data_IF_497845727873
#
_entry.id   IF_497845727873
#
_cell.length_a   1.000
_cell.length_b   1.000
_cell.length_c   1.000
_cell.angle_alpha   90.00
_cell.angle_beta   90.00
_cell.angle_gamma   90.00
#
_symmetry.space_group_name_H-M   'P 1'
#
loop_
_entity.id
_entity.type
_entity.pdbx_description
1 polymer ?
#
# COMPACT_ATOMS: atom_id res chain seq x y z
N UNK A 1 -21.32 1.69 -35.22
CA UNK A 1 -20.02 1.94 -33.76
C UNK A 1 -21.18 1.67 -32.78
N UNK A 2 -20.35 0.44 -32.12
CA UNK A 2 -21.10 -0.13 -31.14
C UNK A 2 -20.12 0.75 -30.07
N UNK A 3 -21.35 1.34 -29.00
CA UNK A 3 -20.89 1.90 -28.00
C UNK A 3 -20.66 0.74 -26.79
N UNK A 4 -19.75 -0.01 -26.53
CA UNK A 4 -19.43 -0.40 -25.61
C UNK A 4 -19.26 -0.03 -24.43
N UNK A 5 -20.72 -0.06 -23.45
CA UNK A 5 -20.98 0.48 -22.25
C UNK A 5 -19.94 -0.43 -21.15
N UNK A 6 -18.91 0.15 -20.76
CA UNK A 6 -18.27 -0.85 -19.71
C UNK A 6 -19.27 -0.44 -18.04
N UNK A 7 -20.04 -1.71 -17.96
CA UNK A 7 -20.52 -1.61 -16.71
C UNK A 7 -19.82 -1.96 -15.86
N UNK A 8 -19.11 -1.26 -15.20
CA UNK A 8 -18.86 -2.00 -13.36
C UNK A 8 -19.60 -2.71 -13.04
N UNK A 9 -18.65 -3.72 -12.53
CA UNK A 9 -19.89 -5.18 -11.79
C UNK A 9 -19.56 -4.67 -10.70
N UNK A 10 -20.00 -4.80 -9.56
CA UNK A 10 -20.23 -4.38 -8.16
C UNK A 10 -19.23 -3.67 -7.49
N UNK A 11 -20.04 -2.46 -6.51
CA UNK A 11 -18.77 -1.81 -5.78
C UNK A 11 -18.13 -2.62 -5.16
N UNK A 12 -17.13 -3.22 -5.69
CA UNK A 12 -16.34 -3.69 -4.12
C UNK A 12 -15.92 -2.37 -3.25
N UNK A 13 -16.48 -2.90 -1.82
CA UNK A 13 -15.99 -1.90 -1.24
C UNK A 13 -14.32 -2.02 -0.46
N UNK A 14 -14.11 -0.64 -0.19
CA UNK A 14 -12.68 -0.96 0.50
C UNK A 14 -12.21 -1.42 1.92
N UNK A 15 -14.01 -1.50 2.78
CA UNK A 15 -13.86 -2.49 3.72
C UNK A 15 -14.33 -3.86 4.01
N UNK A 16 -13.26 -4.61 4.90
CA UNK A 16 -13.73 -5.96 5.26
C UNK A 16 -14.02 -6.05 6.72
N UNK A 17 -14.79 -7.11 6.70
CA UNK A 17 -14.72 -7.28 8.36
C UNK A 17 -12.98 -7.68 8.99
N UNK A 18 -12.50 -7.18 10.14
CA UNK A 18 -11.38 -7.92 10.13
C UNK A 18 -11.06 -9.72 10.78
N UNK A 19 -12.27 -10.50 10.98
CA UNK A 19 -12.92 -11.24 11.28
C UNK A 19 -14.32 -11.69 10.83
N UNK A 20 -14.09 -12.63 9.70
CA UNK A 20 -15.57 -12.82 9.00
C UNK A 20 -16.29 -13.86 10.04
N UNK A 21 -15.90 -14.31 10.85
CA UNK A 21 -16.74 -15.27 11.66
C UNK A 21 -17.01 -14.55 12.82
N UNK A 22 -17.09 -12.97 13.17
CA UNK A 22 -17.08 -12.61 14.08
C UNK A 22 -18.05 -11.19 13.91
N UNK A 23 -19.31 -11.21 13.95
CA UNK A 23 -20.28 -10.38 14.11
C UNK A 23 -19.99 -8.67 14.58
N UNK A 24 -19.32 -9.11 15.74
CA UNK A 24 -18.68 -7.86 16.19
C UNK A 24 -17.15 -7.27 16.22
N UNK A 25 -16.99 -8.07 14.79
CA UNK A 25 -15.21 -7.53 14.30
C UNK A 25 -15.37 -6.35 13.68
N UNK A 26 -14.63 -5.48 14.12
CA UNK A 26 -14.73 -4.12 13.42
C UNK A 26 -14.36 -4.08 12.15
N UNK A 27 -14.79 -3.38 11.04
CA UNK A 27 -14.66 -2.70 10.03
C UNK A 27 -13.49 -2.14 9.27
N UNK A 28 -12.21 -2.84 8.46
CA UNK A 28 -10.96 -2.58 8.01
C UNK A 28 -11.22 -2.06 6.83
N UNK A 29 -10.77 -0.69 6.45
CA UNK A 29 -10.67 -0.34 5.76
C UNK A 29 -9.17 -0.15 5.19
N UNK A 30 -8.67 -0.70 3.81
CA UNK A 30 -6.78 -1.32 3.47
C UNK A 30 -6.84 0.37 2.50
N UNK A 31 -6.29 1.35 2.91
CA UNK A 31 -6.30 2.74 2.68
C UNK A 31 -5.54 2.58 1.19
N UNK A 32 -4.78 1.52 0.33
CA UNK A 32 -4.23 1.09 -0.63
C UNK A 32 -4.61 0.38 -1.61
N UNK A 33 -4.52 0.18 -2.54
CA UNK A 33 -4.98 -1.01 -4.20
C UNK A 33 -3.81 -1.24 -5.14
N UNK A 34 -3.30 -2.04 -4.83
CA UNK A 34 -2.07 -2.22 -6.07
C UNK A 34 -3.24 -2.87 -6.84
N UNK A 35 -2.34 -2.39 -8.63
CA UNK A 35 -2.46 -3.27 -9.58
C UNK A 35 -1.42 -3.53 -9.97
N UNK A 36 -1.08 -4.92 -9.97
CA UNK A 36 -0.14 -5.86 -10.67
C UNK A 36 -0.87 -6.69 -12.30
N UNK A 37 0.29 -6.05 -13.05
CA UNK A 37 0.20 -7.01 -14.18
C UNK A 37 0.90 -8.16 -14.41
N UNK A 38 0.98 -9.26 -14.65
CA UNK A 38 1.72 -10.21 -14.76
C UNK A 38 2.51 -9.82 -15.89
N UNK A 39 4.25 -10.18 -15.39
CA UNK A 39 5.33 -9.60 -16.55
C UNK A 39 5.90 -10.61 -17.01
N UNK A 40 5.31 -11.97 -16.80
CA UNK A 40 5.79 -13.00 -17.31
C UNK A 40 5.52 -13.32 -19.13
N UNK A 41 4.74 -12.89 -19.52
CA UNK A 41 4.33 -13.21 -21.07
C UNK A 41 4.43 -11.54 -21.62
N UNK A 42 5.04 -10.75 -21.12
CA UNK A 42 4.94 -9.19 -22.46
C UNK A 42 6.30 -8.49 -21.84
N UNK A 43 6.79 -8.12 -22.88
CA UNK A 43 8.44 -7.51 -22.87
C UNK A 43 7.61 -6.05 -22.93
N UNK A 44 6.55 -6.06 -23.49
CA UNK A 44 5.77 -4.59 -22.94
C UNK A 44 4.84 -4.22 -21.71
N UNK A 45 5.05 -4.92 -20.76
CA UNK A 45 4.78 -4.59 -19.67
C UNK A 45 5.87 -4.50 -18.51
N UNK A 46 6.58 -3.33 -18.27
CA UNK A 46 7.77 -2.89 -17.71
C UNK A 46 6.97 -1.75 -16.53
N UNK A 47 5.62 -1.65 -16.50
CA UNK A 47 4.78 -1.13 -15.44
C UNK A 47 4.85 -2.04 -14.16
N UNK A 48 4.79 -3.28 -14.21
CA UNK A 48 4.89 -4.15 -13.35
C UNK A 48 3.68 -4.02 -11.93
N UNK A 49 3.71 -3.27 -11.11
CA UNK A 49 2.94 -3.12 -9.72
C UNK A 49 3.09 -1.70 -9.78
N UNK A 50 1.80 -1.31 -9.73
CA UNK A 50 1.45 -0.02 -8.94
C UNK A 50 0.48 0.28 -8.48
N UNK A 51 0.85 0.93 -7.12
CA UNK A 51 -0.24 1.82 -5.67
C UNK A 51 -0.87 2.66 -6.20
N UNK A 52 -2.35 3.05 -5.75
CA UNK A 52 -3.05 4.15 -5.48
C UNK A 52 -3.75 4.33 -4.28
N UNK A 53 -4.11 5.38 -3.94
CA UNK A 53 -5.44 5.50 -3.11
C UNK A 53 -6.38 4.12 -3.28
N UNK A 54 -6.83 3.64 -2.48
CA UNK A 54 -8.25 2.94 -2.42
C UNK A 54 -9.44 3.86 -3.05
N UNK A 55 -10.50 2.88 -4.48
CA UNK A 55 -10.90 3.94 -4.92
C UNK A 55 -12.35 4.52 -3.86
N UNK A 56 -12.70 4.19 -2.67
CA UNK A 56 -13.25 4.81 -1.70
C UNK A 56 -12.69 6.31 -1.58
N UNK A 57 -11.25 6.36 -0.90
CA UNK A 57 -10.32 7.75 -0.84
C UNK A 57 -10.30 7.97 -1.94
N UNK A 58 -10.04 8.16 -3.13
CA UNK A 58 -10.17 8.51 -4.29
C UNK A 58 -11.55 9.19 -5.13
N UNK A 59 -12.61 8.70 -4.75
CA UNK A 59 -14.22 9.45 -5.33
C UNK A 59 -14.31 10.09 -3.72
N UNK A 60 -13.86 10.09 -2.56
CA UNK A 60 -14.30 11.00 -1.50
C UNK A 60 -13.35 12.14 -1.91
N UNK A 61 -12.42 12.31 -1.91
CA UNK A 61 -11.03 13.46 -1.96
C UNK A 61 -11.38 14.01 -4.05
N UNK A 62 -12.17 13.55 -4.61
CA UNK A 62 -12.22 13.97 -5.64
C UNK A 62 -10.81 13.89 -6.49
N UNK A 63 -10.22 12.52 -6.71
CA UNK A 63 -9.14 12.39 -7.27
C UNK A 63 -8.82 12.03 -8.24
N UNK A 64 -7.86 13.12 -9.69
CA UNK A 64 -8.47 12.30 -10.84
C UNK A 64 -6.71 12.49 -11.26
N UNK A 65 -6.87 11.44 -12.49
CA UNK A 65 -5.85 11.05 -13.39
C UNK A 65 -5.78 12.04 -14.03
N UNK A 66 -4.44 12.58 -14.62
CA UNK A 66 -4.33 13.41 -15.81
C UNK A 66 -3.18 13.47 -16.39
N UNK A 67 -1.63 12.75 -16.77
CA UNK A 67 -0.76 13.30 -17.25
C UNK A 67 -0.31 11.72 -17.76
N UNK A 68 -0.69 10.56 -17.98
CA UNK A 68 -0.21 9.40 -17.94
C UNK A 68 0.99 8.51 -17.14
N UNK A 69 1.53 9.30 -15.84
CA UNK A 69 2.35 9.19 -14.57
C UNK A 69 0.91 8.64 -13.50
N UNK A 70 1.55 7.66 -13.06
CA UNK A 70 1.19 7.14 -11.77
C UNK A 70 0.42 8.43 -10.44
N UNK A 71 0.55 9.26 -10.88
CA UNK A 71 0.06 10.67 -9.81
C UNK A 71 -0.85 10.83 -9.93
N UNK A 72 -2.02 10.88 -8.53
CA UNK A 72 -3.52 11.69 -8.48
C UNK A 72 -3.60 13.20 -8.09
N UNK A 73 -4.62 14.16 -8.69
CA UNK A 73 -4.78 15.20 -8.31
C UNK A 73 -5.82 15.51 -7.99
N UNK A 74 -5.57 16.62 -7.00
CA UNK A 74 -6.84 17.34 -6.43
C UNK A 74 -6.94 18.66 -7.14
N UNK A 75 -7.92 19.52 -6.78
CA UNK A 75 -8.04 20.90 -7.60
C UNK A 75 -6.96 22.01 -7.01
N UNK A 76 -6.35 21.56 -5.96
CA UNK A 76 -4.84 22.27 -5.54
C UNK A 76 -3.99 21.87 -6.23
N UNK A 77 -3.77 20.39 -6.91
CA UNK A 77 -2.29 20.12 -7.89
C UNK A 77 -2.08 18.47 -7.38
N UNK A 78 -0.83 18.53 -6.97
CA UNK A 78 -1.05 16.85 -7.19
C UNK A 78 -0.88 16.49 -5.14
N UNK A 79 -2.10 15.50 -5.89
CA UNK A 79 -2.93 14.88 -3.98
C UNK A 79 -1.96 13.32 -3.98
N UNK A 80 -1.98 12.79 -4.98
CA UNK A 80 -0.90 11.35 -4.36
C UNK A 80 -0.03 11.32 -5.77
N UNK A 81 1.40 10.57 -4.88
CA UNK A 81 1.89 10.01 -5.52
C UNK A 81 2.65 8.66 -5.51
N UNK A 82 2.90 7.81 -7.12
CA UNK A 82 3.56 6.96 -6.62
C UNK A 82 4.78 6.72 -7.54
N UNK A 83 6.27 5.71 -6.64
CA UNK A 83 7.20 6.16 -6.94
C UNK A 83 7.67 4.49 -6.62
N UNK A 84 8.63 3.54 -8.27
CA UNK A 84 9.70 2.53 -7.19
C UNK A 84 10.54 3.06 -7.38
N UNK A 85 11.58 2.83 -6.05
CA UNK A 85 12.55 2.65 -5.28
C UNK A 85 13.46 1.56 -6.02
N UNK A 86 14.91 2.26 -6.55
CA UNK A 86 15.79 1.44 -6.89
C UNK A 86 17.06 1.98 -6.42
N UNK A 87 17.84 1.25 -5.77
CA UNK A 87 19.27 1.99 -5.96
C UNK A 87 20.39 0.60 -6.15
N UNK A 88 21.41 1.17 -6.64
CA UNK A 88 22.61 0.26 -7.19
C UNK A 88 23.50 -0.17 -6.49
N UNK A 89 23.63 0.96 -5.17
CA UNK A 89 24.49 0.79 -4.29
C UNK A 89 24.03 -0.32 -3.06
N UNK A 90 22.53 0.14 -2.48
CA UNK A 90 22.14 -0.55 -1.31
C UNK A 90 21.37 -1.42 -1.54
N UNK A 91 20.89 -2.16 -2.64
CA UNK A 91 20.21 -3.28 -2.67
C UNK A 91 18.77 -3.36 -1.79
N UNK A 92 17.87 -1.67 -1.91
CA UNK A 92 17.20 -1.19 -2.03
C UNK A 92 16.33 -1.44 -3.05
N UNK A 93 14.99 -2.51 -2.94
CA UNK A 93 14.15 -2.09 -3.97
C UNK A 93 12.67 -2.16 -3.61
N UNK A 94 11.91 -1.42 -3.89
CA UNK A 94 10.50 -1.40 -3.52
C UNK A 94 9.71 0.16 -4.20
N UNK A 95 8.81 0.34 -3.84
CA UNK A 95 7.62 0.88 -4.26
C UNK A 95 7.03 1.73 -3.05
N UNK A 96 6.40 3.50 -3.31
CA UNK A 96 6.18 3.91 -2.15
C UNK A 96 4.77 4.95 -3.02
N UNK A 97 3.79 4.46 -2.12
CA UNK A 97 2.71 5.06 -2.24
C UNK A 97 2.98 6.25 -1.32
N UNK A 98 2.27 7.75 -1.88
CA UNK A 98 2.26 8.60 -0.61
C UNK A 98 0.76 9.50 -1.34
N UNK A 99 -0.27 9.78 -0.30
CA UNK A 99 -1.03 10.34 -0.10
C UNK A 99 -0.94 11.96 0.62
N UNK A 100 -1.45 12.73 0.36
CA UNK A 100 -1.05 14.43 0.83
C UNK A 100 -2.06 14.22 2.00
N UNK A 101 -0.97 14.58 3.24
CA UNK A 101 -1.66 14.17 4.83
C UNK A 101 -2.70 14.75 5.17
N UNK A 102 -3.06 16.49 4.57
CA UNK A 102 -3.93 17.06 4.64
C UNK A 102 -5.71 16.35 4.36
N UNK A 103 -5.54 15.95 2.97
CA UNK A 103 -6.28 14.90 2.60
C UNK A 103 -6.54 13.76 3.21
N UNK A 104 -6.15 13.53 3.76
CA UNK A 104 -5.76 12.14 4.58
C UNK A 104 -6.74 12.03 5.57
N UNK A 105 -6.14 12.94 6.54
CA UNK A 105 -7.06 13.75 7.64
C UNK A 105 -7.94 14.42 7.24
N UNK A 106 -8.81 14.51 6.20
CA UNK A 106 -10.03 15.13 5.70
C UNK A 106 -10.61 13.91 5.81
N UNK A 107 -10.07 12.97 5.23
CA UNK A 107 -10.91 11.51 4.69
C UNK A 107 -11.30 10.99 6.22
N UNK A 108 -10.26 10.93 6.86
CA UNK A 108 -10.14 10.12 8.05
C UNK A 108 -11.47 10.96 9.44
N UNK A 109 -11.46 12.24 8.97
CA UNK A 109 -12.67 12.96 9.86
C UNK A 109 -13.58 12.79 9.19
N UNK A 110 -13.60 12.94 7.91
CA UNK A 110 -14.91 12.92 7.13
C UNK A 110 -15.41 11.60 7.18
N UNK A 111 -14.96 10.09 7.70
CA UNK A 111 -15.88 9.26 7.79
C UNK A 111 -15.41 8.61 8.85
N UNK A 112 -15.18 9.13 10.10
CA UNK A 112 -15.09 9.13 11.57
C UNK A 112 -14.09 7.71 11.60
N UNK A 113 -13.00 7.54 10.91
CA UNK A 113 -11.59 6.32 11.17
C UNK A 113 -10.69 6.42 12.22
N UNK A 114 -10.30 5.92 12.55
CA UNK A 114 -8.62 5.69 12.95
C UNK A 114 -7.63 4.94 12.17
N UNK A 115 -7.04 5.90 11.76
CA UNK A 115 -5.83 5.55 10.99
C UNK A 115 -4.50 4.05 12.09
N UNK A 116 -4.59 3.33 11.34
CA UNK A 116 -3.50 2.19 12.23
C UNK A 116 -2.46 1.93 11.47
N UNK A 117 -0.95 2.01 11.61
CA UNK A 117 -0.46 1.58 10.88
C UNK A 117 0.42 0.58 11.02
N UNK A 118 0.86 -0.38 10.43
CA UNK A 118 1.36 -1.77 11.00
C UNK A 118 2.77 -1.97 9.99
N UNK A 119 3.81 -1.14 10.74
CA UNK A 119 5.08 -1.99 9.60
C UNK A 119 5.63 -3.23 10.44
N UNK A 120 5.38 -3.87 9.15
CA UNK A 120 6.43 -5.24 9.57
C UNK A 120 7.25 -5.76 8.08
N UNK A 121 8.18 -6.42 8.54
CA UNK A 121 9.16 -6.67 7.31
C UNK A 121 9.56 -7.72 7.95
N UNK A 122 10.47 -9.33 6.81
CA UNK A 122 11.36 -10.27 7.14
C UNK A 122 12.59 -9.64 6.73
N UNK A 123 13.45 -9.93 7.83
CA UNK A 123 15.19 -9.53 7.63
C UNK A 123 15.72 -11.09 6.76
N UNK A 124 15.95 -11.14 5.81
CA UNK A 124 16.44 -12.08 4.42
C UNK A 124 18.13 -12.20 5.17
N UNK A 125 18.90 -13.47 5.27
CA UNK A 125 19.99 -13.70 5.67
C UNK A 125 20.53 -14.14 3.58
N UNK A 126 21.33 -13.49 3.37
CA UNK A 126 21.99 -13.77 2.21
C UNK A 126 22.75 -14.93 2.10
N UNK A 127 22.55 -15.79 1.31
CA UNK A 127 23.40 -16.82 0.85
C UNK A 127 25.19 -16.87 1.02
N UNK A 128 25.36 -15.28 0.85
CA UNK A 128 27.35 -15.28 0.68
C UNK A 128 28.07 -14.99 2.25
N UNK A 129 26.54 -14.47 3.25
CA UNK A 129 27.28 -14.39 4.47
C UNK A 129 28.02 -15.79 5.48
N UNK A 130 27.99 -16.58 4.36
CA UNK A 130 28.77 -18.25 4.90
C UNK A 130 29.63 -18.56 5.06
N UNK A 131 30.57 -17.77 4.74
CA UNK A 131 32.21 -17.95 4.94
C UNK A 131 33.27 -17.71 5.88
N UNK A 132 32.45 -17.19 7.10
CA UNK A 132 33.05 -17.03 8.62
C UNK A 132 32.43 -17.99 9.77
N UNK A 133 31.50 -17.96 10.02
CA UNK A 133 30.80 -18.69 11.28
C UNK A 133 29.94 -20.07 11.01
N UNK A 134 29.65 -21.04 10.86
CA UNK A 134 28.76 -22.12 11.02
C UNK A 134 27.55 -21.55 11.92
N UNK A 135 26.57 -20.80 11.17
CA UNK A 135 25.47 -20.36 11.98
C UNK A 135 24.48 -21.13 11.16
N UNK A 136 23.79 -22.17 12.21
CA UNK A 136 22.52 -22.94 12.06
C UNK A 136 21.05 -22.25 11.50
N UNK A 137 21.28 -21.56 10.15
CA UNK A 137 20.09 -20.84 9.59
C UNK A 137 18.80 -21.43 10.01
N UNK A 138 18.28 -22.57 10.70
CA UNK A 138 17.21 -23.26 11.09
C UNK A 138 17.06 -22.71 12.40
N UNK A 139 17.75 -22.43 13.60
CA UNK A 139 17.76 -21.30 14.83
C UNK A 139 17.48 -20.22 14.79
N UNK A 140 18.34 -19.30 13.45
CA UNK A 140 17.46 -18.07 13.20
C UNK A 140 16.27 -18.09 12.87
N UNK A 141 15.62 -18.88 11.83
CA UNK A 141 14.10 -19.00 11.40
C UNK A 141 13.04 -19.56 12.52
N UNK A 142 13.61 -20.47 13.48
CA UNK A 142 13.10 -21.38 14.70
C UNK A 142 12.97 -20.11 15.88
N UNK A 143 13.77 -18.98 16.14
CA UNK A 143 13.43 -17.94 17.16
C UNK A 143 12.80 -16.87 16.60
N UNK A 144 12.34 -16.65 15.63
CA UNK A 144 11.10 -15.80 14.59
C UNK A 144 11.77 -14.62 14.90
N UNK A 145 13.30 -14.18 15.26
CA UNK A 145 14.22 -13.16 15.44
C UNK A 145 13.94 -12.37 14.13
N UNK A 146 13.53 -12.76 12.80
CA UNK A 146 14.33 -12.13 11.64
C UNK A 146 12.37 -11.21 11.55
N UNK A 147 11.64 -11.41 12.03
CA UNK A 147 10.66 -10.87 11.51
C UNK A 147 10.29 -9.38 12.48
N UNK A 148 9.89 -8.50 11.98
CA UNK A 148 10.22 -7.00 12.34
C UNK A 148 8.47 -6.70 12.65
N UNK A 149 8.21 -6.58 13.75
CA UNK A 149 6.78 -5.75 13.75
C UNK A 149 6.85 -4.79 14.67
N UNK A 150 6.08 -3.60 14.18
CA UNK A 150 5.79 -2.42 14.75
C UNK A 150 4.23 -1.61 14.56
N UNK A 151 3.88 -1.60 15.55
CA UNK A 151 2.11 -1.17 15.33
C UNK A 151 1.98 0.22 16.18
N UNK A 152 1.10 1.41 15.27
CA UNK A 152 1.46 2.46 15.84
C UNK A 152 0.08 3.03 15.21
N UNK A 153 -0.68 3.31 16.43
CA UNK A 153 -2.31 4.17 16.15
C UNK A 153 -1.72 5.36 15.67
N UNK A 154 -2.59 6.16 14.98
CA UNK A 154 -2.78 7.53 14.29
C UNK A 154 -3.68 7.91 15.73
N UNK A 155 -2.49 9.31 16.56
CA UNK A 155 -3.31 10.26 17.04
C UNK A 155 -3.71 11.74 16.62
N UNK A 156 -4.66 12.25 16.61
CA UNK A 156 -4.52 13.60 16.28
C UNK A 156 -3.69 14.51 17.08
N UNK A 157 -2.69 15.23 16.25
CA UNK A 157 -2.10 15.75 17.10
C UNK A 157 -2.81 17.21 17.79
N UNK A 158 -3.26 17.38 19.21
CA UNK A 158 -4.12 18.34 19.29
C UNK A 158 -3.15 19.71 18.79
N UNK A 159 -4.04 20.44 18.04
CA UNK A 159 -3.12 21.84 17.78
C UNK A 159 -3.91 22.85 18.11
N UNK A 160 -3.50 22.84 20.03
CA UNK A 160 -3.87 23.97 20.26
C UNK A 160 -3.39 25.33 20.19
#
# INVERSE_FOLDING_TARGET
MSNIHFTLVEKESSKVQFNEWDELSPLVEVPVQSYEWESYHSSLNQAGRILFPNTEICQSLNLKYQNGEPDLYDDNGVASIFRKLTSTTNNLKGSVSYLRKDLFEKYLNDTDQTFIWILWGERNQHYKGYSEENIDVHQYFQCNKHLHKQISAWNEVDNG
#
